data_IF_490387115837
#
_entry.id   IF_490387115837
#
_cell.length_a   1.000
_cell.length_b   1.000
_cell.length_c   1.000
_cell.angle_alpha   90.00
_cell.angle_beta   90.00
_cell.angle_gamma   90.00
#
_symmetry.space_group_name_H-M   'P 1'
#
loop_
_entity.id
_entity.type
_entity.pdbx_description
1 polymer ?
#
# COMPACT_ATOMS: atom_id res chain seq x y z
N UNK A 1 -64.12 -14.53 -0.63
CA UNK A 1 -63.02 -13.78 0.58
C UNK A 1 -61.88 -14.38 -0.09
N UNK A 2 -61.25 -13.71 -1.15
CA UNK A 2 -59.78 -14.28 -1.87
C UNK A 2 -59.33 -12.87 -1.94
N UNK A 3 -58.68 -12.03 -0.99
CA UNK A 3 -58.21 -10.35 -0.96
C UNK A 3 -57.05 -10.53 -0.09
N UNK A 4 -56.60 -11.19 1.06
CA UNK A 4 -56.02 -11.20 1.86
C UNK A 4 -54.09 -11.76 1.50
N UNK A 5 -54.46 -12.85 0.15
CA UNK A 5 -53.24 -13.53 0.08
C UNK A 5 -52.04 -12.53 -0.39
N UNK A 6 -52.32 -11.94 -1.24
CA UNK A 6 -51.15 -11.15 -2.80
C UNK A 6 -50.88 -9.70 -1.91
N UNK A 7 -51.19 -9.49 -1.31
CA UNK A 7 -50.71 -8.10 -0.54
C UNK A 7 -48.97 -8.63 0.58
N UNK A 8 -49.16 -9.35 0.90
CA UNK A 8 -48.73 -10.44 1.85
C UNK A 8 -46.97 -10.82 0.77
N UNK A 9 -47.09 -11.57 -0.02
CA UNK A 9 -46.23 -12.06 -1.14
C UNK A 9 -45.27 -11.06 -1.37
N UNK A 10 -46.22 -9.19 -2.20
CA UNK A 10 -45.78 -8.52 -2.64
C UNK A 10 -44.49 -7.50 -1.93
N UNK A 11 -44.86 -7.85 -0.69
CA UNK A 11 -44.44 -6.86 0.43
C UNK A 11 -43.29 -7.44 0.63
N UNK A 12 -43.10 -8.81 0.87
CA UNK A 12 -41.79 -9.81 1.52
C UNK A 12 -40.60 -9.82 -0.18
N UNK A 13 -41.16 -9.72 -1.13
CA UNK A 13 -40.46 -9.96 -2.20
C UNK A 13 -39.73 -8.72 -2.16
N UNK A 14 -40.43 -6.93 -1.87
CA UNK A 14 -39.99 -5.90 -1.95
C UNK A 14 -38.59 -5.94 -0.63
N UNK A 15 -39.01 -5.89 0.19
CA UNK A 15 -38.10 -6.43 1.50
C UNK A 15 -37.06 -7.08 1.29
N UNK A 16 -37.27 -8.07 0.32
CA UNK A 16 -36.14 -9.23 0.33
C UNK A 16 -35.10 -8.11 -0.50
N UNK A 17 -35.44 -7.88 -1.86
CA UNK A 17 -34.87 -6.67 -2.47
C UNK A 17 -34.13 -5.95 -1.78
N UNK A 18 -34.45 -5.05 -0.92
CA UNK A 18 -34.17 -4.01 -0.22
C UNK A 18 -33.24 -4.31 0.58
N UNK A 19 -32.96 -5.33 0.67
CA UNK A 19 -32.40 -5.73 2.03
C UNK A 19 -30.74 -6.72 0.81
N UNK A 20 -31.59 -7.08 -0.11
CA UNK A 20 -30.29 -7.62 -1.11
C UNK A 20 -29.72 -6.38 -1.84
N UNK A 21 -29.87 -5.54 -1.93
CA UNK A 21 -29.25 -4.32 -2.09
C UNK A 21 -28.43 -3.81 -1.18
N UNK A 22 -29.08 -3.76 -0.14
CA UNK A 22 -28.41 -3.08 1.09
C UNK A 22 -27.35 -3.86 1.34
N UNK A 23 -27.07 -5.07 1.52
CA UNK A 23 -26.06 -5.89 1.59
C UNK A 23 -25.07 -5.86 0.30
N UNK A 24 -25.35 -6.00 -0.82
CA UNK A 24 -24.57 -5.49 -1.74
C UNK A 24 -23.70 -4.15 -2.07
N UNK A 25 -24.32 -3.02 -1.37
CA UNK A 25 -23.55 -1.95 -1.17
C UNK A 25 -22.87 -1.74 0.21
N UNK A 26 -22.80 -2.72 1.06
CA UNK A 26 -22.22 -2.86 2.46
C UNK A 26 -21.05 -3.72 2.02
N UNK A 27 -21.34 -5.02 1.30
CA UNK A 27 -19.92 -5.86 0.50
C UNK A 27 -18.88 -4.82 -0.04
N UNK A 28 -19.69 -3.44 -1.39
CA UNK A 28 -18.69 -2.95 -2.12
C UNK A 28 -18.34 -1.80 -1.44
N UNK A 29 -18.86 -1.34 -0.15
CA UNK A 29 -18.60 -0.27 0.39
C UNK A 29 -16.83 -0.70 1.45
N UNK A 30 -17.16 -1.89 1.85
CA UNK A 30 -16.03 -2.88 2.72
C UNK A 30 -15.19 -3.20 1.97
N UNK A 31 -15.53 -3.71 0.37
CA UNK A 31 -14.10 -3.57 -0.34
C UNK A 31 -13.49 -2.57 -0.79
N UNK A 32 -13.76 -1.07 -0.79
CA UNK A 32 -13.14 0.28 -1.33
C UNK A 32 -12.56 0.58 -0.03
N UNK A 33 -13.33 0.29 0.99
CA UNK A 33 -12.24 0.75 2.26
C UNK A 33 -10.83 -0.55 2.28
N UNK A 34 -11.16 -1.69 2.29
CA UNK A 34 -10.50 -3.00 1.87
C UNK A 34 -9.00 -1.83 1.26
N UNK A 35 -9.32 -2.02 -0.43
CA UNK A 35 -8.71 -1.26 -1.13
C UNK A 35 -7.59 -0.03 -0.72
N UNK A 36 -8.54 0.78 0.18
CA UNK A 36 -7.96 2.06 0.10
C UNK A 36 -6.92 1.70 1.46
N UNK A 37 -7.08 1.21 2.42
CA UNK A 37 -6.37 0.62 3.62
C UNK A 37 -4.70 -0.08 3.47
N UNK A 38 -5.22 -1.28 1.89
CA UNK A 38 -3.93 -1.58 1.07
C UNK A 38 -3.51 -0.44 0.72
N UNK A 39 -3.68 0.19 -0.41
CA UNK A 39 -2.86 1.06 -1.08
C UNK A 39 -2.13 2.25 -0.04
N UNK A 40 -2.93 2.82 0.80
CA UNK A 40 -1.93 3.50 1.84
C UNK A 40 -0.86 2.99 2.71
N UNK A 41 -1.43 1.65 3.28
CA UNK A 41 -0.36 0.56 3.78
C UNK A 41 1.00 0.30 3.00
N UNK A 42 0.51 0.33 1.65
CA UNK A 42 1.82 -0.18 1.01
C UNK A 42 2.55 1.25 0.90
N UNK A 43 2.05 1.93 0.31
CA UNK A 43 2.58 4.06 0.05
C UNK A 43 3.20 4.01 1.84
N UNK A 44 2.85 3.81 3.00
CA UNK A 44 3.41 3.71 3.96
C UNK A 44 4.37 3.00 4.74
N UNK A 45 4.51 1.94 3.90
CA UNK A 45 5.43 0.82 4.21
C UNK A 45 6.46 1.30 3.25
N UNK A 46 6.81 1.06 2.40
CA UNK A 46 7.33 1.83 1.31
C UNK A 46 8.46 2.94 2.15
N UNK A 47 7.94 3.91 2.07
CA UNK A 47 8.17 5.34 2.90
C UNK A 47 9.10 5.26 4.34
N UNK A 48 8.44 4.19 5.03
CA UNK A 48 9.33 3.73 6.46
C UNK A 48 10.79 3.18 5.78
N UNK A 49 10.20 2.36 4.98
CA UNK A 49 11.72 1.28 4.20
C UNK A 49 12.74 1.85 3.95
N UNK A 50 12.06 3.16 3.23
CA UNK A 50 13.07 4.45 2.23
C UNK A 50 14.20 4.88 3.59
N UNK A 51 12.68 5.45 4.78
CA UNK A 51 13.92 6.10 5.43
C UNK A 51 14.57 5.42 6.52
N UNK A 52 14.99 4.17 6.78
CA UNK A 52 15.63 3.41 7.26
C UNK A 52 16.88 2.83 6.50
N UNK A 53 16.75 2.72 5.31
CA UNK A 53 17.35 2.77 4.18
C UNK A 53 18.81 3.79 4.07
N UNK A 54 17.70 4.56 4.03
CA UNK A 54 19.20 6.14 3.97
C UNK A 54 19.33 6.34 5.56
N UNK A 55 19.09 5.80 6.86
CA UNK A 55 19.43 5.89 8.01
C UNK A 55 20.96 4.70 7.88
N UNK A 56 21.03 3.96 7.38
CA UNK A 56 21.84 2.51 7.20
C UNK A 56 22.79 3.36 5.95
N UNK A 57 22.41 3.89 5.31
CA UNK A 57 23.94 4.67 4.22
C UNK A 57 24.48 5.78 4.62
N UNK A 58 23.79 6.69 5.90
CA UNK A 58 24.91 7.45 6.46
C UNK A 58 25.76 6.66 7.60
N UNK A 59 25.06 6.04 8.64
CA UNK A 59 25.94 5.05 9.34
C UNK A 59 27.08 4.78 8.79
N UNK A 60 26.73 3.90 7.66
CA UNK A 60 28.18 3.31 6.95
C UNK A 60 29.14 4.12 6.41
N UNK A 61 28.63 5.41 5.97
CA UNK A 61 29.61 5.95 6.14
C UNK A 61 30.30 7.06 6.91
N UNK A 62 29.55 7.18 7.94
CA UNK A 62 30.31 7.71 9.40
C UNK A 62 31.65 7.61 9.46
N UNK A 63 32.22 8.99 10.07
CA UNK A 63 33.19 8.54 10.18
C UNK A 63 33.79 9.57 11.32
N UNK A 64 34.29 8.70 12.52
CA UNK A 64 34.47 7.56 12.69
C UNK A 64 33.23 6.76 12.94
N UNK A 65 32.95 5.50 12.59
CA UNK A 65 32.07 4.82 12.49
C UNK A 65 31.91 4.14 13.47
N UNK A 66 30.58 4.31 14.08
CA UNK A 66 29.51 3.73 15.12
C UNK A 66 29.21 2.14 15.14
N UNK A 67 29.84 1.10 15.16
CA UNK A 67 29.35 0.04 14.99
C UNK A 67 28.23 -0.65 15.46
N UNK A 68 27.90 -0.06 16.51
CA UNK A 68 26.54 -0.41 17.62
C UNK A 68 25.25 0.31 16.80
N UNK A 69 25.53 1.50 16.52
CA UNK A 69 24.73 2.67 15.88
C UNK A 69 24.37 2.07 14.08
N UNK A 70 25.26 1.77 13.83
CA UNK A 70 25.06 1.08 12.46
C UNK A 70 24.30 -0.57 12.47
N UNK A 71 25.25 -1.33 13.01
CA UNK A 71 23.76 -2.56 13.40
C UNK A 71 22.49 -2.46 13.90
N UNK A 72 22.35 -1.74 14.76
CA UNK A 72 20.71 -1.29 15.23
C UNK A 72 19.93 -0.49 13.90
N UNK A 73 20.47 0.14 13.21
CA UNK A 73 20.22 0.49 11.88
C UNK A 73 19.77 -0.30 10.86
N UNK A 74 20.71 -1.40 10.82
CA UNK A 74 20.85 -3.07 9.71
C UNK A 74 18.85 -3.06 10.62
N UNK A 75 19.54 -3.92 11.89
CA UNK A 75 18.57 -4.58 12.32
C UNK A 75 16.58 -4.19 12.06
N UNK A 76 17.18 -2.56 12.28
CA UNK A 76 15.31 -1.45 12.04
C UNK A 76 15.11 -1.59 10.39
N UNK A 77 15.91 -1.66 9.62
CA UNK A 77 16.09 -1.78 7.68
C UNK A 77 15.45 -2.95 7.35
N UNK A 78 15.57 -4.43 8.28
CA UNK A 78 15.44 -5.33 7.71
C UNK A 78 13.96 -5.95 8.30
N UNK A 79 13.70 -5.07 9.38
CA UNK A 79 11.89 -5.19 10.26
C UNK A 79 11.10 -4.32 9.10
N UNK A 80 11.54 -3.28 8.56
CA UNK A 80 10.77 -1.87 8.12
C UNK A 80 10.49 -3.17 6.47
N UNK A 81 11.48 -3.43 5.96
CA UNK A 81 11.73 -4.32 4.58
C UNK A 81 10.64 -6.03 4.82
N UNK A 82 10.73 -6.17 5.88
CA UNK A 82 9.86 -7.45 6.15
C UNK A 82 8.29 -6.83 6.10
N UNK A 83 8.57 -5.79 6.68
CA UNK A 83 7.00 -4.82 7.01
C UNK A 83 6.53 -4.12 5.30
N UNK A 84 7.43 -3.94 4.57
CA UNK A 84 7.00 -3.28 3.28
C UNK A 84 6.85 -4.65 2.51
N UNK A 85 7.34 -5.96 2.40
CA UNK A 85 6.98 -7.09 1.59
C UNK A 85 5.49 -7.71 2.46
N UNK A 86 5.31 -7.77 3.61
CA UNK A 86 3.88 -8.19 4.17
C UNK A 86 2.90 -7.27 3.57
N UNK A 87 3.37 -5.75 3.44
CA UNK A 87 2.35 -4.48 2.97
C UNK A 87 2.01 -4.91 1.11
N UNK A 88 3.03 -5.44 0.42
CA UNK A 88 3.45 -5.72 -1.06
C UNK A 88 2.18 -6.88 -1.43
N UNK A 89 2.40 -8.11 -0.55
CA UNK A 89 1.59 -9.47 -0.54
C UNK A 89 0.31 -8.93 -0.24
N UNK A 90 -0.40 -7.83 0.81
CA UNK A 90 -1.68 -7.72 1.08
C UNK A 90 -2.03 -7.07 -0.09
N UNK A 91 -1.50 -5.75 -0.72
CA UNK A 91 -1.95 -5.24 -1.60
C UNK A 91 -2.26 -6.07 -3.29
N UNK A 92 -1.17 -7.27 -3.38
CA UNK A 92 -1.99 -8.46 -4.13
C UNK A 92 -3.00 -8.99 -4.53
N UNK A 93 -3.25 -9.72 -2.56
CA UNK A 93 -4.19 -10.28 -2.57
C UNK A 93 -5.55 -9.25 -2.62
N UNK A 94 -5.94 -8.02 -2.77
CA UNK A 94 -6.61 -6.77 -2.41
C UNK A 94 -6.94 -6.57 -3.77
N UNK A 95 -6.33 -6.50 -4.38
CA UNK A 95 -6.36 -5.28 -5.68
C UNK A 95 -4.83 -5.59 -6.86
N UNK A 96 -5.28 -7.08 -7.81
CA UNK A 96 -4.19 -8.01 -8.57
C UNK A 96 -4.38 -6.79 -9.97
N UNK A 97 -4.08 -5.69 -10.04
CA UNK A 97 -4.05 -4.85 -10.98
C UNK A 97 -2.92 -4.63 -11.73
N UNK A 98 -3.31 -4.93 -12.90
CA UNK A 98 -1.90 -5.47 -13.92
C UNK A 98 -1.01 -3.68 -14.36
N UNK A 99 -1.95 -2.59 -13.78
CA UNK A 99 -1.51 -1.15 -13.77
C UNK A 99 -0.78 -0.99 -12.90
N UNK A 100 -1.30 -1.30 -11.86
CA UNK A 100 -0.38 -0.72 -10.65
C UNK A 100 0.92 -1.59 -10.16
N UNK A 101 1.19 -3.23 -10.52
CA UNK A 101 2.43 -3.68 -10.57
C UNK A 101 3.71 -2.96 -10.68
N UNK A 102 3.53 -2.03 -12.10
CA UNK A 102 4.78 -1.64 -12.93
C UNK A 102 5.67 -0.47 -12.14
N UNK A 103 4.45 -0.20 -11.49
CA UNK A 103 4.41 1.04 -10.46
C UNK A 103 4.96 0.64 -9.49
N UNK A 104 4.71 -0.31 -8.63
CA UNK A 104 5.31 -0.92 -7.14
C UNK A 104 6.54 -1.48 -8.05
N UNK A 105 7.19 -2.26 -8.73
CA UNK A 105 8.29 -2.53 -9.56
C UNK A 105 9.16 -1.28 -9.49
N UNK A 106 8.60 0.07 -10.04
CA UNK A 106 9.48 1.55 -9.76
C UNK A 106 9.91 1.55 -8.83
N UNK A 107 8.69 1.60 -7.60
CA UNK A 107 9.53 2.14 -6.37
C UNK A 107 10.20 0.94 -5.56
N UNK A 108 9.93 -0.34 -5.82
CA UNK A 108 10.93 -1.14 -5.18
C UNK A 108 12.42 -1.02 -5.88
N UNK A 109 12.73 -1.06 -7.34
CA UNK A 109 13.71 -0.33 -7.60
C UNK A 109 14.51 1.02 -7.85
N UNK A 110 13.41 1.57 -7.14
CA UNK A 110 14.35 3.02 -6.12
C UNK A 110 14.59 2.75 -5.10
N UNK A 111 13.97 1.61 -4.42
CA UNK A 111 14.61 1.63 -2.64
C UNK A 111 15.81 0.68 -3.14
N UNK A 112 15.85 -0.11 -3.44
CA UNK A 112 17.02 -1.06 -4.38
C UNK A 112 18.58 0.00 -4.75
N UNK A 113 18.15 0.90 -5.42
CA UNK A 113 18.84 1.60 -5.31
C UNK A 113 19.90 2.62 -4.21
N UNK A 114 19.07 3.09 -2.96
CA UNK A 114 19.41 4.02 -2.05
C UNK A 114 20.98 3.26 -1.67
N UNK A 115 20.95 1.68 -1.09
CA UNK A 115 22.23 1.19 -1.03
C UNK A 115 23.76 1.24 -2.15
N UNK A 116 22.96 1.06 -2.97
CA UNK A 116 24.45 1.58 -4.05
C UNK A 116 24.85 3.24 -4.03
N UNK A 117 23.34 4.10 -3.68
CA UNK A 117 24.11 5.47 -4.02
C UNK A 117 25.74 5.90 -3.48
N UNK A 118 26.82 6.49 -4.51
CA UNK A 118 27.87 6.88 -4.42
C UNK A 118 27.88 7.93 -3.32
N UNK A 119 27.64 8.91 -3.64
CA UNK A 119 27.18 10.19 -2.67
C UNK A 119 25.99 10.88 -2.21
N UNK A 120 26.26 11.80 -1.27
CA UNK A 120 24.71 12.23 -1.12
C UNK A 120 24.04 12.83 -2.25
N UNK A 121 24.73 13.55 -3.28
CA UNK A 121 23.89 13.85 -4.41
C UNK A 121 23.19 12.73 -5.12
N UNK A 122 23.83 11.88 -5.45
CA UNK A 122 23.40 10.58 -5.90
C UNK A 122 21.79 10.16 -4.89
N UNK A 123 22.02 10.04 -3.52
CA UNK A 123 20.91 9.92 -3.10
C UNK A 123 20.07 10.92 -3.28
N UNK A 124 20.22 12.20 -2.76
CA UNK A 124 18.86 13.08 -3.36
C UNK A 124 18.40 12.94 -4.37
N UNK A 125 19.21 12.81 -5.67
CA UNK A 125 18.21 12.12 -6.54
C UNK A 125 17.12 10.51 -7.01
N UNK A 126 17.75 9.87 -5.93
CA UNK A 126 17.05 8.46 -5.79
C UNK A 126 16.19 9.12 -4.53
N UNK A 127 15.81 9.94 -4.25
CA UNK A 127 15.19 10.06 -2.92
C UNK A 127 14.07 10.56 -3.81
N UNK A 128 14.11 11.32 -4.91
CA UNK A 128 13.28 12.65 -5.25
C UNK A 128 12.56 11.27 -6.45
N UNK A 129 13.23 10.27 -7.00
CA UNK A 129 12.62 9.66 -8.28
C UNK A 129 12.08 8.60 -6.79
N UNK A 130 12.26 8.02 -6.23
CA UNK A 130 11.28 7.39 -5.27
C UNK A 130 10.35 8.17 -4.92
N UNK A 131 10.07 9.33 -4.29
CA UNK A 131 8.81 10.14 -3.72
C UNK A 131 8.00 10.40 -5.08
N UNK A 132 8.53 10.74 -6.73
CA UNK A 132 7.66 10.86 -7.92
C UNK A 132 7.08 9.14 -8.23
N UNK A 133 7.45 7.86 -7.99
CA UNK A 133 7.24 6.90 -8.08
C UNK A 133 6.14 6.47 -7.41
N UNK A 134 6.14 6.87 -5.81
CA UNK A 134 4.87 7.03 -5.15
C UNK A 134 4.01 7.43 -4.90
N UNK A 135 4.24 8.94 -5.63
CA UNK A 135 2.69 9.61 -6.15
C UNK A 135 2.04 9.45 -7.53
N UNK A 136 2.81 8.75 -8.59
CA UNK A 136 2.25 8.33 -9.53
C UNK A 136 1.67 6.58 -9.29
N UNK A 137 1.88 6.49 -8.17
CA UNK A 137 1.21 4.72 -7.48
C UNK A 137 0.18 5.39 -6.65
N UNK A 138 -0.13 6.48 -5.91
CA UNK A 138 -0.96 6.76 -5.31
C UNK A 138 -2.24 7.67 -6.31
N UNK A 139 -1.58 8.14 -7.25
CA UNK A 139 -2.60 8.92 -8.20
C UNK A 139 -3.47 7.73 -9.13
N UNK A 140 -2.71 6.59 -9.23
CA UNK A 140 -3.30 5.59 -10.10
C UNK A 140 -4.34 4.55 -9.18
N UNK A 141 -3.86 4.33 -7.76
CA UNK A 141 -4.29 3.96 -6.73
C UNK A 141 -5.87 4.39 -6.90
N UNK A 142 -5.80 5.75 -6.50
CA UNK A 142 -7.08 6.60 -6.21
C UNK A 142 -7.94 6.84 -6.94
N UNK A 143 -7.82 6.65 -8.87
CA UNK A 143 -8.71 6.16 -9.82
C UNK A 143 -9.51 4.64 -9.53
N UNK A 144 -8.52 4.27 -8.59
CA UNK A 144 -9.52 2.53 -8.52
C UNK A 144 -10.50 2.35 -7.56
N UNK A 145 -10.45 3.36 -6.75
CA UNK A 145 -11.17 3.22 -5.07
C UNK A 145 -12.51 3.87 -5.66
N UNK A 146 -13.09 4.52 -6.70
CA UNK A 146 -13.99 5.07 -7.35
C UNK A 146 -14.60 4.06 -7.92
#
# INVERSE_FOLDING_TARGET
MAGTLTGSLSTYLFQRRIAERAHAASREERLRQERLAAYSGYAGAVSELKRGLITVWFRRRASPRDEDAYRTARVESDRLGAAADTADFRLQLVADDPVLRPLMDAIRAKVGAIDAAEDRQQLIVIESEFEQAVRAFLDAAARRID
#
